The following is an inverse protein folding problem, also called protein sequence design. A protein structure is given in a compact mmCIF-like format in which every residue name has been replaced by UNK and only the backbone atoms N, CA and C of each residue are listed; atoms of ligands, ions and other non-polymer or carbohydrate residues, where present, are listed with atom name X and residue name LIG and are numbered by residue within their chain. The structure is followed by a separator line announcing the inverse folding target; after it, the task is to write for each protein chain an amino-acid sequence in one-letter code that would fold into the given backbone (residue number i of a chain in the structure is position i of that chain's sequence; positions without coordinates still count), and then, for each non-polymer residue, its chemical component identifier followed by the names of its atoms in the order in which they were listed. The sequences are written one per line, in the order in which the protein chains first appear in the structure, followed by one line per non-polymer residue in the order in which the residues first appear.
data_IF_824558137727
#
_entry.id   IF_824558137727
#
_cell.length_a   1.000
_cell.length_b   1.000
_cell.length_c   1.000
_cell.angle_alpha   90.00
_cell.angle_beta   90.00
_cell.angle_gamma   90.00
#
_symmetry.space_group_name_H-M   'P 1'
#
loop_
_entity.id
_entity.type
_entity.pdbx_description
1 polymer ?
#
# COMPACT_ATOMS: atom_id res chain seq x y z
N UNK A 1 12.70 8.23 -8.65
CA UNK A 1 11.14 7.93 -9.28
C UNK A 1 9.85 8.78 -9.51
N UNK A 2 9.19 9.17 -10.65
CA UNK A 2 8.68 10.38 -10.38
C UNK A 2 7.24 10.15 -9.34
N UNK A 3 7.05 11.71 -8.87
CA UNK A 3 5.89 11.33 -8.37
C UNK A 3 4.26 11.49 -8.85
N UNK A 4 4.66 11.24 -9.82
CA UNK A 4 3.50 10.34 -10.98
C UNK A 4 3.15 9.15 -10.58
N UNK A 5 4.68 7.91 -10.56
CA UNK A 5 4.86 7.04 -10.41
C UNK A 5 4.17 6.01 -9.02
N UNK A 6 4.56 6.73 -8.13
CA UNK A 6 3.78 6.94 -6.55
C UNK A 6 2.62 6.86 -6.34
N UNK A 7 2.03 8.42 -7.22
CA UNK A 7 0.67 8.39 -7.10
C UNK A 7 0.05 7.10 -7.63
N UNK A 8 0.41 6.95 -8.89
CA UNK A 8 -0.26 5.72 -9.76
C UNK A 8 -0.02 4.28 -8.97
N UNK A 9 0.68 4.18 -8.63
CA UNK A 9 0.73 2.92 -7.41
C UNK A 9 -0.39 3.19 -6.11
N UNK A 10 -0.46 4.12 -5.54
CA UNK A 10 -1.42 4.52 -4.39
C UNK A 10 -2.45 4.54 -4.99
N UNK A 11 -2.83 4.68 -5.93
CA UNK A 11 -4.21 4.65 -6.57
C UNK A 11 -4.63 2.94 -7.41
N UNK A 12 -3.64 2.37 -7.64
CA UNK A 12 -3.96 1.09 -8.18
C UNK A 12 -4.04 0.11 -6.58
N UNK A 13 -3.62 0.32 -5.99
CA UNK A 13 -3.11 -0.49 -5.01
C UNK A 13 -4.57 0.13 -3.86
N UNK A 14 -4.79 1.16 -3.85
CA UNK A 14 -5.78 1.74 -2.94
C UNK A 14 -7.38 0.83 -3.28
N UNK A 15 -7.41 1.28 -5.17
CA UNK A 15 -8.67 0.84 -5.62
C UNK A 15 -8.44 -1.06 -5.50
N UNK A 16 -7.52 -1.75 -5.40
CA UNK A 16 -7.29 -3.05 -5.12
C UNK A 16 -7.88 -3.31 -3.67
N UNK A 17 -7.20 -2.57 -2.70
CA UNK A 17 -7.73 -2.42 -1.72
C UNK A 17 -9.30 -2.37 -1.31
N UNK A 18 -10.18 -1.39 -2.33
CA UNK A 18 -11.20 -1.18 -1.62
C UNK A 18 -12.16 -2.17 -2.38
N UNK A 19 -11.50 -2.57 -3.76
CA UNK A 19 -12.01 -3.86 -4.04
C UNK A 19 -12.70 -4.76 -3.56
N UNK A 20 -11.18 -5.72 -3.06
CA UNK A 20 -11.35 -6.79 -2.02
C UNK A 20 -12.02 -6.41 -0.65
N UNK A 21 -11.75 -5.36 -0.35
CA UNK A 21 -12.68 -5.40 1.13
C UNK A 21 -14.09 -5.45 1.10
N UNK A 22 -14.81 -5.07 0.08
CA UNK A 22 -15.88 -5.05 -0.72
C UNK A 22 -16.23 -6.16 -0.62
N UNK A 23 -15.91 -7.28 -1.32
CA UNK A 23 -16.30 -8.82 -1.64
C UNK A 23 -15.55 -9.39 -0.09
N UNK A 24 -15.20 -8.95 0.90
CA UNK A 24 -15.18 -9.18 2.29
C UNK A 24 -16.47 -9.39 2.98
N UNK A 25 -17.42 -8.51 2.33
CA UNK A 25 -18.98 -8.40 3.19
C UNK A 25 -19.72 -9.70 3.36
N UNK A 26 -18.68 -10.56 3.40
CA UNK A 26 -19.74 -12.09 3.54
C UNK A 26 -19.80 -12.49 5.13
N UNK A 27 -20.99 -13.14 5.49
CA UNK A 27 -21.10 -13.50 6.99
C UNK A 27 -20.09 -14.92 7.36
N UNK A 28 -18.93 -15.06 6.49
CA UNK A 28 -18.09 -16.15 6.54
C UNK A 28 -16.65 -15.82 7.42
N UNK A 29 -16.57 -15.99 8.94
CA UNK A 29 -15.46 -15.47 9.57
C UNK A 29 -14.05 -15.85 8.76
N UNK A 30 -13.87 -16.82 7.93
CA UNK A 30 -12.89 -17.62 6.99
C UNK A 30 -11.95 -16.71 6.26
N UNK A 31 -13.15 -16.46 5.10
CA UNK A 31 -13.29 -15.74 4.31
C UNK A 31 -13.06 -14.43 5.07
N UNK A 32 -13.18 -13.54 5.35
CA UNK A 32 -12.56 -12.33 6.57
C UNK A 32 -10.97 -12.95 6.47
N UNK A 33 -10.80 -13.87 7.60
CA UNK A 33 -9.43 -13.81 8.46
C UNK A 33 -8.55 -13.84 6.82
N UNK A 34 -8.80 -14.48 5.94
CA UNK A 34 -7.93 -15.13 4.51
C UNK A 34 -7.94 -13.83 3.76
N UNK A 35 -8.88 -12.98 3.68
CA UNK A 35 -8.78 -11.31 2.95
C UNK A 35 -7.41 -10.40 3.91
N UNK A 36 -7.43 -10.42 5.42
CA UNK A 36 -6.52 -9.26 5.49
C UNK A 36 -5.13 -10.07 6.13
N UNK A 37 -5.46 -11.55 5.87
CA UNK A 37 -3.57 -12.17 5.71
C UNK A 37 -2.98 -11.44 4.04
N UNK A 38 -4.46 -11.61 3.42
CA UNK A 38 -3.81 -11.55 1.77
C UNK A 38 -3.36 -10.05 1.63
N UNK A 39 -4.43 -9.24 2.15
CA UNK A 39 -3.53 -7.52 2.15
C UNK A 39 -2.71 -7.26 3.14
N UNK A 40 -1.94 -7.91 3.95
CA UNK A 40 -0.57 -7.79 4.67
C UNK A 40 0.53 -8.15 4.24
N UNK A 41 0.02 -9.67 3.22
CA UNK A 41 1.28 -9.96 2.23
C UNK A 41 1.58 -8.76 1.75
N UNK A 42 0.65 -8.89 0.73
CA UNK A 42 0.77 -7.71 -0.64
C UNK A 42 1.22 -6.42 0.30
N UNK A 43 0.82 -6.35 1.22
CA UNK A 43 1.59 -4.90 1.38
C UNK A 43 3.17 -4.71 2.33
N UNK A 44 3.52 -5.95 2.74
CA UNK A 44 5.08 -6.75 2.72
C UNK A 44 5.49 -6.94 1.71
N UNK A 45 4.97 -7.25 0.25
CA UNK A 45 6.06 -7.52 -1.04
C UNK A 45 5.99 -5.91 -1.06
N UNK A 46 5.05 -5.03 -1.51
CA UNK A 46 5.33 -3.74 -1.96
C UNK A 46 6.04 -2.98 -1.04
N UNK A 47 6.03 -2.94 -0.34
CA UNK A 47 7.34 -2.34 0.88
C UNK A 47 8.71 -3.21 0.03
N UNK A 48 9.11 -4.15 0.00
CA UNK A 48 10.22 -4.71 -0.03
C UNK A 48 10.46 -4.16 -1.58
N UNK A 49 9.70 -4.32 -2.43
CA UNK A 49 9.99 -3.77 -3.95
C UNK A 49 10.03 -1.85 -4.10
N UNK A 50 9.30 -1.33 -3.50
CA UNK A 50 9.85 -0.08 -2.87
C UNK A 50 11.03 0.24 -2.68
N UNK A 51 11.59 -0.40 -1.69
CA UNK A 51 13.16 -0.57 -0.75
C UNK A 51 14.02 -0.99 -1.65
N UNK A 52 14.01 -2.27 -2.44
CA UNK A 52 14.87 -2.57 -4.04
C UNK A 52 15.09 -1.63 -4.68
N UNK A 53 13.70 -1.35 -5.44
CA UNK A 53 13.77 -0.15 -6.39
C UNK A 53 14.92 1.01 -6.24
N UNK A 54 14.75 1.38 -4.69
CA UNK A 54 15.60 2.72 -4.06
C UNK A 54 16.57 2.53 -4.20
N UNK A 55 17.43 1.03 -3.77
CA UNK A 55 18.45 0.82 -3.52
C UNK A 55 19.38 0.38 -5.37
N UNK A 56 18.40 -0.30 -6.06
CA UNK A 56 18.63 -0.41 -7.98
C UNK A 56 18.85 0.89 -8.18
N UNK A 57 18.08 2.16 -7.89
CA UNK A 57 18.35 3.30 -8.32
C UNK A 57 19.83 3.84 -7.65
N UNK A 58 19.94 3.91 -6.28
CA UNK A 58 20.99 4.49 -5.50
C UNK A 58 22.14 3.62 -6.40
N UNK A 59 22.34 2.58 -6.42
CA UNK A 59 23.46 1.94 -6.86
C UNK A 59 23.60 2.11 -8.21
N UNK A 60 22.84 2.29 -9.63
CA UNK A 60 23.14 2.99 -10.63
C UNK A 60 23.45 4.10 -10.59
N UNK A 61 22.86 5.25 -9.74
CA UNK A 61 23.55 6.51 -9.86
C UNK A 61 24.93 6.96 -9.12
N UNK A 62 25.01 5.98 -8.09
CA UNK A 62 26.78 5.50 -7.69
C UNK A 62 27.54 5.02 -8.26
N UNK A 63 27.31 4.22 -9.00
CA UNK A 63 28.14 3.43 -10.22
C UNK A 63 28.03 4.17 -11.56
N UNK A 64 27.59 4.94 -12.16
CA UNK A 64 27.14 5.52 -13.50
C UNK A 64 27.70 7.11 -13.55
N UNK A 65 27.28 7.66 -12.45
CA UNK A 65 27.14 8.94 -12.47
C UNK A 65 28.10 9.81 -12.40
N UNK A 66 29.59 9.48 -11.94
CA UNK A 66 30.63 10.09 -11.64
C UNK A 66 31.01 11.18 -10.57
N UNK A 67 29.83 11.51 -9.65
CA UNK A 67 29.70 12.30 -8.87
C UNK A 67 29.65 11.55 -7.50
N UNK A 68 30.00 12.45 -6.58
CA UNK A 68 29.91 11.48 -5.03
C UNK A 68 28.55 11.01 -5.35
N UNK A 69 29.35 9.73 -3.72
CA UNK A 69 27.81 8.96 -4.07
C UNK A 69 26.54 9.69 -2.65
N UNK A 70 25.59 9.46 -3.66
CA UNK A 70 24.25 9.87 -2.85
C UNK A 70 23.70 8.76 -2.42
N UNK A 71 23.19 8.81 -1.35
CA UNK A 71 22.24 7.86 -0.42
C UNK A 71 20.34 8.19 -0.56
N UNK A 72 19.53 7.29 -1.38
CA UNK A 72 18.42 7.42 -1.39
C UNK A 72 17.31 6.89 0.03
N UNK A 73 18.22 6.56 0.50
CA UNK A 73 17.40 5.67 1.83
C UNK A 73 16.20 5.85 2.62
N UNK A 74 16.42 7.58 2.90
CA UNK A 74 15.58 8.29 3.68
C UNK A 74 14.53 8.26 2.65
N UNK A 75 14.14 8.84 1.01
CA UNK A 75 13.41 8.81 0.68
C UNK A 75 12.31 7.41 0.47
N UNK A 76 13.25 6.54 0.56
CA UNK A 76 12.39 4.90 0.53
C UNK A 76 11.67 4.84 1.60
N UNK A 77 12.61 5.25 3.03
CA UNK A 77 11.68 5.59 4.12
C UNK A 77 10.16 6.07 3.89
N UNK A 78 10.49 6.98 3.62
CA UNK A 78 9.45 8.36 3.78
C UNK A 78 7.87 7.65 2.56
N UNK A 79 8.49 7.75 1.96
CA UNK A 79 7.65 6.51 0.77
C UNK A 79 6.89 5.18 1.63
N UNK A 80 7.37 4.20 2.07
CA UNK A 80 7.42 3.47 2.85
C UNK A 80 6.29 4.03 4.28
N UNK A 81 6.36 4.72 4.75
CA UNK A 81 5.65 5.55 5.67
C UNK A 81 4.60 6.24 5.30
N UNK A 82 4.78 6.87 4.06
CA UNK A 82 3.09 7.37 3.24
C UNK A 82 2.57 6.06 2.87
N UNK A 83 3.03 5.13 2.21
CA UNK A 83 2.39 4.35 1.70
C UNK A 83 1.44 3.69 3.24
N UNK A 84 2.00 3.20 4.28
CA UNK A 84 1.80 2.61 5.34
C UNK A 84 0.65 3.65 5.96
N UNK A 85 0.85 4.93 5.86
CA UNK A 85 -0.25 5.69 7.02
C UNK A 85 -1.71 5.82 5.58
N UNK A 86 -1.59 5.72 4.43
CA UNK A 86 -2.30 5.39 3.33
C UNK A 86 -3.14 3.95 3.16
N UNK A 87 -2.50 3.14 3.54
CA UNK A 87 -3.39 1.81 3.56
C UNK A 87 -4.14 1.83 5.41
N UNK A 88 -3.64 2.74 6.50
CA UNK A 88 -4.18 2.87 7.32
C UNK A 88 -5.59 3.42 7.13
N UNK A 89 -5.35 4.87 6.51
CA UNK A 89 -6.82 5.60 6.40
C UNK A 89 -7.79 4.53 5.13
N UNK A 90 -7.44 3.79 4.53
CA UNK A 90 -8.20 3.13 3.79
C UNK A 90 -8.97 2.04 4.66
N UNK A 91 -8.21 1.84 5.59
CA UNK A 91 -8.86 0.36 6.51
C UNK A 91 -9.89 1.06 7.00
N UNK A 92 -9.61 2.43 8.03
CA UNK A 92 -11.19 3.06 9.04
C UNK A 92 -11.95 3.28 7.86
N UNK A 93 -11.63 3.68 6.61
CA UNK A 93 -13.16 4.18 5.21
C UNK A 93 -13.63 3.06 5.00
N UNK A 94 -12.76 1.91 4.91
CA UNK A 94 -13.37 0.46 4.98
C UNK A 94 -14.49 0.18 6.01
N UNK A 95 -13.78 0.00 7.15
CA UNK A 95 -15.00 -0.03 8.54
C UNK A 95 -16.08 0.90 8.27
N UNK A 96 -15.95 2.24 8.43
CA UNK A 96 -17.01 3.53 8.20
C UNK A 96 -17.98 2.73 7.31
N UNK A 97 -17.28 2.58 5.89
CA UNK A 97 -18.31 2.38 5.25
C UNK A 97 -19.38 1.02 5.30
N UNK A 98 -18.66 0.03 5.49
CA UNK A 98 -19.64 -1.43 6.41
C UNK A 98 -20.10 -1.09 7.37
N UNK A 99 -19.76 0.07 8.31
CA UNK A 99 -21.17 -0.10 9.18
C UNK A 99 -21.85 0.73 8.65
N UNK A 100 -22.00 1.73 8.12
CA UNK A 100 -22.86 2.31 7.61
C UNK A 100 -24.19 1.43 6.42
N UNK A 101 -23.36 1.10 5.68
CA UNK A 101 -24.56 -0.37 5.44
C UNK A 101 -24.85 -1.14 6.25
N UNK A 102 -24.71 -1.98 7.67
CA UNK A 102 -25.23 -2.79 8.34
C UNK A 102 -26.59 -1.59 8.92
N UNK A 103 -26.30 -0.59 9.15
CA UNK A 103 -27.08 0.18 9.79
C UNK A 103 -28.54 0.70 8.75
N UNK A 104 -28.48 0.59 7.54
CA UNK A 104 -29.68 0.92 6.34
C UNK A 104 -30.15 -0.39 6.34
N UNK A 105 -29.40 -1.45 6.65
CA UNK A 105 -30.06 -2.97 6.06
C UNK A 105 -31.14 -3.29 7.58
N UNK A 106 -30.82 -2.68 8.69
CA UNK A 106 -31.34 -2.95 10.03
C UNK A 106 -33.02 -2.05 10.51
N UNK A 107 -32.85 -0.88 9.90
CA UNK A 107 -33.93 0.45 9.62
C UNK A 107 -35.29 -0.07 8.75
#
# INVERSE_FOLDING_TARGET
MAVSEIIIMMLVYGGLFLYTARLSSSNNKIIFYGHYVFLIVLYGLISLTIWFMYKGLENHINTHSGYEPISLTKEAIFLIVGFTTYNLILLLLSRQINRKKSSIMKG
#
